data_IF_216309916865
#
_entry.id   IF_216309916865
#
_cell.length_a   1.000
_cell.length_b   1.000
_cell.length_c   1.000
_cell.angle_alpha   90.00
_cell.angle_beta   90.00
_cell.angle_gamma   90.00
#
_symmetry.space_group_name_H-M   'P 1'
#
loop_
_entity.id
_entity.type
_entity.pdbx_description
1 polymer ?
#
# COMPACT_ATOMS: atom_id res chain seq x y z
N UNK A 1 9.03 -13.43 -15.21
CA UNK A 1 8.78 -13.23 -14.20
C UNK A 1 8.81 -12.06 -13.17
N UNK A 2 7.86 -11.45 -12.81
CA UNK A 2 8.37 -10.16 -12.02
C UNK A 2 7.45 -10.39 -10.32
N UNK A 3 7.96 -9.57 -9.94
CA UNK A 3 7.19 -9.22 -8.81
C UNK A 3 6.69 -7.62 -8.24
N UNK A 4 6.02 -7.70 -7.69
CA UNK A 4 5.08 -6.54 -7.31
C UNK A 4 5.47 -6.16 -5.69
N UNK A 5 5.68 -5.27 -5.32
CA UNK A 5 6.20 -4.94 -3.86
C UNK A 5 5.17 -3.61 -3.33
N UNK A 6 4.27 -3.96 -2.81
CA UNK A 6 3.88 -3.03 -2.45
C UNK A 6 3.94 -2.14 -0.96
N UNK A 7 3.66 -1.03 -0.86
CA UNK A 7 3.56 -0.65 0.80
C UNK A 7 1.97 -0.65 1.37
N UNK A 8 1.85 -0.22 1.72
CA UNK A 8 0.38 -0.13 3.19
C UNK A 8 -0.69 0.45 1.94
N UNK A 9 -1.02 -0.60 1.95
CA UNK A 9 -2.61 -0.63 1.26
C UNK A 9 -3.63 -0.71 2.05
N UNK A 10 -4.64 0.02 2.00
CA UNK A 10 -6.11 0.23 2.84
C UNK A 10 -6.67 -0.70 2.71
N UNK A 11 -6.66 -2.04 3.46
CA UNK A 11 -7.65 -3.10 3.14
C UNK A 11 -8.10 -3.23 4.91
N UNK A 12 -9.70 -4.57 4.85
CA UNK A 12 -9.47 -4.63 6.18
C UNK A 12 -8.50 -5.34 6.85
N UNK A 13 -7.73 -6.21 6.58
CA UNK A 13 -6.49 -6.65 7.08
C UNK A 13 -5.84 -5.54 7.78
N UNK A 14 -5.28 -4.33 7.30
CA UNK A 14 -4.60 -3.18 7.69
C UNK A 14 -5.47 -2.88 8.78
N UNK A 15 -6.38 -2.31 8.84
CA UNK A 15 -7.72 -1.64 9.37
C UNK A 15 -7.49 -2.52 10.80
N UNK A 16 -7.89 -3.74 10.34
CA UNK A 16 -7.54 -4.23 11.86
C UNK A 16 -6.63 -4.82 12.48
N UNK A 17 -5.21 -4.99 11.83
CA UNK A 17 -4.22 -4.89 12.53
C UNK A 17 -3.59 -3.31 13.26
N UNK A 18 -4.24 -2.09 12.74
CA UNK A 18 -3.98 -1.10 13.31
C UNK A 18 -4.63 -1.14 14.63
N UNK A 19 -6.04 -1.26 14.68
CA UNK A 19 -6.89 -2.17 15.55
C UNK A 19 -6.00 -2.81 16.65
N UNK A 20 -5.76 -3.45 16.34
CA UNK A 20 -5.21 -5.00 17.50
C UNK A 20 -3.86 -4.48 18.11
N UNK A 21 -2.89 -3.01 17.31
CA UNK A 21 -1.52 -3.34 17.68
C UNK A 21 -1.26 -2.39 18.22
N UNK A 22 -2.43 -0.65 18.18
CA UNK A 22 -1.97 0.28 18.06
C UNK A 22 -2.41 0.79 19.16
N UNK A 23 -3.21 -0.45 20.48
CA UNK A 23 -3.75 0.31 21.78
C UNK A 23 -4.75 0.89 21.15
N UNK A 24 -5.02 0.58 19.89
CA UNK A 24 -6.28 1.92 19.65
C UNK A 24 -7.79 1.24 20.24
N UNK A 25 -7.20 0.33 20.74
CA UNK A 25 -8.43 -0.41 21.84
C UNK A 25 -9.68 0.98 21.96
N UNK A 26 -8.81 2.16 22.90
CA UNK A 26 -9.65 2.85 23.42
C UNK A 26 -10.41 3.42 22.09
N UNK A 27 -10.24 2.72 21.13
CA UNK A 27 -11.04 2.94 20.15
C UNK A 27 -11.79 3.68 19.45
N UNK A 28 -10.91 4.69 19.30
CA UNK A 28 -11.92 5.14 18.76
C UNK A 28 -11.38 5.51 17.31
N UNK A 29 -12.56 5.38 16.82
CA UNK A 29 -12.37 5.36 15.50
C UNK A 29 -11.47 6.77 14.72
N UNK A 30 -11.23 7.51 15.66
CA UNK A 30 -10.73 9.31 15.39
C UNK A 30 -9.15 8.71 15.79
N UNK A 31 -8.56 7.27 16.39
CA UNK A 31 -7.95 6.93 16.66
C UNK A 31 -7.32 6.00 15.40
N UNK A 32 -7.59 6.07 14.70
CA UNK A 32 -8.00 4.77 14.16
C UNK A 32 -7.41 5.57 12.45
N UNK A 33 -8.05 6.55 11.95
CA UNK A 33 -7.79 7.73 11.60
C UNK A 33 -6.46 8.34 11.34
N UNK A 34 -6.42 8.74 12.96
CA UNK A 34 -5.06 9.74 12.97
C UNK A 34 -4.00 8.81 12.78
N UNK A 35 -4.00 7.33 13.14
CA UNK A 35 -2.87 6.45 12.88
C UNK A 35 -2.58 6.07 11.11
N UNK A 36 -3.73 6.36 10.65
CA UNK A 36 -3.56 6.17 9.35
C UNK A 36 -2.81 7.30 8.61
N UNK A 37 -3.13 8.26 8.62
CA UNK A 37 -2.88 9.75 8.19
C UNK A 37 -1.47 10.07 8.66
N UNK A 38 -1.29 9.43 9.60
CA UNK A 38 0.38 9.25 10.20
C UNK A 38 1.29 8.83 9.30
N UNK A 39 0.76 7.31 9.11
CA UNK A 39 1.45 6.41 8.36
C UNK A 39 1.54 7.30 7.03
N UNK A 40 0.35 7.63 6.56
CA UNK A 40 0.82 8.55 5.14
C UNK A 40 1.71 9.35 4.93
N UNK A 41 1.90 10.03 5.79
CA UNK A 41 2.73 11.18 5.85
C UNK A 41 3.97 10.70 5.70
N UNK A 42 4.22 9.35 5.79
CA UNK A 42 5.40 8.77 5.55
C UNK A 42 5.92 8.43 4.16
N UNK A 43 5.07 8.19 3.10
CA UNK A 43 5.21 8.07 1.78
C UNK A 43 4.99 9.69 0.92
N UNK A 44 6.06 10.03 0.10
CA UNK A 44 6.15 10.76 -0.63
C UNK A 44 4.85 11.75 -1.68
N UNK A 45 4.05 10.05 -1.46
CA UNK A 45 3.19 10.64 -2.27
C UNK A 45 1.77 11.19 -1.62
N UNK A 46 1.98 11.30 -0.07
CA UNK A 46 1.41 11.71 0.91
C UNK A 46 -0.10 10.84 1.33
N UNK A 47 -0.31 9.71 0.51
CA UNK A 47 -1.49 8.93 1.28
C UNK A 47 -0.97 7.46 1.22
N UNK A 48 -1.85 6.85 1.48
CA UNK A 48 -1.59 5.65 1.09
C UNK A 48 -1.99 4.95 0.64
N UNK A 49 -2.07 3.54 -0.41
CA UNK A 49 -2.24 2.62 -1.31
C UNK A 49 -3.92 2.80 -1.24
N UNK A 50 -4.58 2.05 -2.32
CA UNK A 50 -5.41 1.55 -2.46
C UNK A 50 -5.54 0.06 -3.23
N UNK A 51 -6.60 -0.71 -3.35
CA UNK A 51 -5.94 -1.79 -4.11
C UNK A 51 -6.00 -1.79 -5.36
N UNK A 52 -6.69 -0.82 -6.00
CA UNK A 52 -6.77 -0.41 -7.24
C UNK A 52 -5.04 0.18 -8.10
N UNK A 53 -4.54 0.81 -6.36
CA UNK A 53 -2.92 1.12 -6.90
C UNK A 53 -1.98 -0.27 -7.52
N UNK A 54 -2.15 -1.42 -6.81
CA UNK A 54 -1.88 -2.29 -7.51
C UNK A 54 -2.46 -3.39 -7.90
N UNK A 55 -3.27 -3.16 -7.79
CA UNK A 55 -4.58 -3.99 -8.75
C UNK A 55 -3.73 -3.35 -10.53
N UNK A 56 -3.46 -2.27 -10.61
CA UNK A 56 -3.31 -1.55 -12.07
C UNK A 56 -2.17 -2.29 -12.37
N UNK A 57 -1.03 -2.04 -11.77
CA UNK A 57 0.21 -2.91 -11.87
C UNK A 57 -0.12 -3.94 -12.14
N UNK A 58 -0.74 -4.97 -11.68
CA UNK A 58 -0.66 -6.47 -11.76
C UNK A 58 -1.80 -6.61 -13.12
N UNK A 59 -2.59 -6.05 -13.61
CA UNK A 59 -3.06 -5.98 -14.88
C UNK A 59 -1.87 -5.92 -15.88
N UNK A 60 -1.25 -4.64 -15.76
CA UNK A 60 -0.36 -4.33 -16.62
C UNK A 60 0.62 -5.73 -16.96
N UNK A 61 1.00 -6.15 -15.80
CA UNK A 61 2.27 -7.04 -16.23
C UNK A 61 1.22 -8.45 -16.42
N UNK A 62 0.40 -8.48 -16.32
CA UNK A 62 -0.24 -9.78 -17.08
C UNK A 62 -0.65 -9.73 -18.21
N UNK A 63 -0.60 -8.41 -19.14
CA UNK A 63 -1.45 -8.38 -20.30
C UNK A 63 -0.27 -8.04 -21.29
N UNK A 64 -0.46 -8.45 -22.84
CA UNK A 64 0.55 -8.21 -23.51
C UNK A 64 1.57 -7.04 -23.49
N UNK A 65 0.68 -5.83 -23.35
CA UNK A 65 1.65 -4.78 -23.23
C UNK A 65 3.20 -4.85 -22.65
N UNK A 66 2.75 -5.89 -21.93
CA UNK A 66 4.24 -5.97 -20.75
C UNK A 66 4.91 -6.66 -21.62
N UNK A 67 4.82 -7.25 -22.61
CA UNK A 67 5.40 -8.37 -23.52
C UNK A 67 6.93 -8.13 -23.07
N UNK A 68 7.78 -7.63 -22.79
CA UNK A 68 9.10 -7.10 -22.82
C UNK A 68 9.98 -6.94 -21.48
N UNK A 69 8.64 -7.55 -20.77
CA UNK A 69 8.87 -7.35 -19.43
C UNK A 69 8.92 -8.11 -18.52
N UNK A 70 10.65 -8.46 -17.51
CA UNK A 70 10.41 -9.36 -17.50
C UNK A 70 11.56 -9.74 -16.00
N UNK A 71 12.02 -10.02 -15.20
CA UNK A 71 13.12 -10.18 -13.80
C UNK A 71 12.44 -8.93 -13.55
N UNK A 72 11.96 -7.78 -13.36
CA UNK A 72 12.14 -6.81 -12.50
C UNK A 72 11.31 -7.12 -11.18
N UNK A 73 11.38 -5.96 -10.45
CA UNK A 73 11.01 -5.89 -8.93
C UNK A 73 10.37 -4.58 -9.15
N UNK A 74 9.31 -4.12 -8.59
CA UNK A 74 7.60 -3.00 -9.22
C UNK A 74 7.48 -2.76 -8.02
N UNK A 75 8.46 -1.85 -7.36
CA UNK A 75 7.25 -0.83 -5.78
C UNK A 75 6.28 -0.36 -6.17
N UNK A 76 5.33 -0.44 -5.56
CA UNK A 76 4.04 -0.31 -5.47
C UNK A 76 3.66 0.66 -4.00
N UNK A 77 4.49 1.88 -4.49
CA UNK A 77 4.48 2.28 -2.56
C UNK A 77 4.96 3.63 -2.07
N UNK A 78 3.79 4.12 -3.24
CA UNK A 78 3.91 5.84 -3.56
C UNK A 78 5.65 6.56 -3.54
N UNK A 79 6.51 5.87 -3.38
CA UNK A 79 7.39 6.45 -3.09
C UNK A 79 8.50 6.47 -1.80
N UNK A 80 7.63 5.22 -1.01
CA UNK A 80 8.27 4.94 0.10
C UNK A 80 9.80 4.46 -0.02
N UNK A 81 10.19 3.60 -0.67
CA UNK A 81 11.19 3.31 -1.13
C UNK A 81 12.24 3.77 -1.60
N UNK A 82 11.99 4.86 -2.27
CA UNK A 82 12.76 5.77 -3.00
C UNK A 82 13.06 7.03 -2.11
N UNK A 83 12.59 7.29 -0.79
CA UNK A 83 12.42 8.40 0.17
C UNK A 83 14.18 8.07 0.61
#
# INVERSE_FOLDING_TARGET
FNAICPGTVVTPLVTRTYIERGGIAMGAQQSLEEALRANAARYPMGRLGTVDDVAGMAVYLASDEAGWVTGAVFPVDGGYTAA
#
